data_IF_866948070459
#
_entry.id   IF_866948070459
#
_cell.length_a   1.000
_cell.length_b   1.000
_cell.length_c   1.000
_cell.angle_alpha   90.00
_cell.angle_beta   90.00
_cell.angle_gamma   90.00
#
_symmetry.space_group_name_H-M   'P 1'
#
loop_
_entity.id
_entity.type
_entity.pdbx_description
1 polymer ?
#
# COMPACT_ATOMS: atom_id res chain seq x y z
N UNK A 1 -18.94 1.11 22.63
CA UNK A 1 -19.77 1.98 21.51
C UNK A 1 -20.47 1.24 20.16
N UNK A 2 -21.41 1.05 19.97
CA UNK A 2 -22.24 -0.10 18.78
C UNK A 2 -22.04 1.11 17.81
N UNK A 3 -21.52 0.99 16.66
CA UNK A 3 -21.30 1.86 15.27
C UNK A 3 -22.91 1.60 14.80
N UNK A 4 -23.70 2.52 14.50
CA UNK A 4 -24.76 2.83 14.16
C UNK A 4 -24.28 1.54 12.54
N UNK A 5 -25.68 1.51 11.45
CA UNK A 5 -25.64 1.25 10.17
C UNK A 5 -24.86 2.21 9.22
N UNK A 6 -25.56 2.82 9.51
CA UNK A 6 -24.82 4.16 8.51
C UNK A 6 -23.54 4.24 8.59
N UNK A 7 -23.01 3.94 9.95
CA UNK A 7 -21.46 4.25 9.82
C UNK A 7 -20.60 3.01 9.48
N UNK A 8 -21.22 1.91 9.90
CA UNK A 8 -20.75 0.62 8.76
C UNK A 8 -20.72 0.79 7.63
N UNK A 9 -21.66 1.49 6.87
CA UNK A 9 -22.06 1.44 5.12
C UNK A 9 -20.91 2.66 5.00
N UNK A 10 -20.55 3.80 6.00
CA UNK A 10 -19.36 5.06 5.58
C UNK A 10 -18.37 4.12 5.54
N UNK A 11 -18.04 3.69 6.68
CA UNK A 11 -16.62 2.76 6.63
C UNK A 11 -16.29 1.33 5.68
N UNK A 12 -17.15 0.88 5.04
CA UNK A 12 -17.43 0.21 3.70
C UNK A 12 -16.93 0.64 2.37
N UNK A 13 -17.92 2.27 2.44
CA UNK A 13 -17.46 2.60 1.23
C UNK A 13 -16.19 3.52 0.99
N UNK A 14 -15.67 3.88 2.45
CA UNK A 14 -14.34 4.23 2.39
C UNK A 14 -13.05 3.36 1.91
N UNK A 15 -13.59 2.18 2.80
CA UNK A 15 -12.47 0.79 2.34
C UNK A 15 -12.54 0.51 0.80
N UNK A 16 -13.86 0.94 0.24
CA UNK A 16 -14.00 0.51 -1.32
C UNK A 16 -13.61 1.62 -2.02
N UNK A 17 -13.25 2.72 -1.72
CA UNK A 17 -12.70 3.47 -2.38
C UNK A 17 -11.19 3.58 -2.35
N UNK A 18 -10.35 2.91 -0.91
CA UNK A 18 -9.26 2.89 -0.66
C UNK A 18 -8.37 1.83 -1.42
N UNK A 19 -9.30 0.84 -2.13
CA UNK A 19 -8.85 -0.44 -2.81
C UNK A 19 -8.84 0.29 -4.68
N UNK A 20 -9.83 1.48 -5.18
CA UNK A 20 -9.14 2.26 -6.20
C UNK A 20 -8.74 3.58 -6.12
N UNK A 21 -8.15 4.08 -5.32
CA UNK A 21 -7.29 5.24 -4.66
C UNK A 21 -6.64 5.30 -5.57
N UNK A 22 -5.99 5.79 -6.75
CA UNK A 22 -5.49 6.32 -7.47
C UNK A 22 -3.93 7.05 -6.65
N UNK A 23 -4.54 7.91 -5.51
CA UNK A 23 -3.46 8.10 -4.92
C UNK A 23 -2.79 7.90 -4.22
N UNK A 24 -3.19 6.20 -3.26
CA UNK A 24 -2.51 5.87 -2.72
C UNK A 24 -1.77 4.60 -3.77
N UNK A 25 -2.14 4.37 -4.65
CA UNK A 25 -1.13 3.96 -5.78
C UNK A 25 0.19 4.81 -6.28
N UNK A 26 -0.17 5.85 -6.68
CA UNK A 26 0.99 7.27 -6.93
C UNK A 26 1.75 7.45 -5.66
N UNK A 27 1.36 7.36 -4.32
CA UNK A 27 2.58 7.69 -3.15
C UNK A 27 3.37 6.03 -3.00
N UNK A 28 2.81 4.95 -3.23
CA UNK A 28 3.58 3.98 -3.02
C UNK A 28 4.54 3.77 -4.28
N UNK A 29 4.17 3.96 -5.10
CA UNK A 29 5.09 4.17 -6.08
C UNK A 29 6.67 5.21 -6.18
N UNK A 30 5.75 6.38 -5.71
CA UNK A 30 6.78 7.24 -5.31
C UNK A 30 7.36 7.03 -4.25
N UNK A 31 7.26 6.39 -3.07
CA UNK A 31 7.74 5.57 -2.17
C UNK A 31 9.05 4.64 -2.35
N UNK A 32 8.77 4.19 -3.39
CA UNK A 32 9.23 3.01 -3.73
C UNK A 32 10.97 3.68 -4.53
N UNK A 33 10.24 4.65 -5.75
CA UNK A 33 11.12 5.48 -6.38
C UNK A 33 12.38 5.90 -5.32
N UNK A 34 11.96 6.53 -4.87
CA UNK A 34 12.57 7.22 -3.68
C UNK A 34 13.58 6.23 -3.30
N UNK A 35 13.19 5.78 -2.23
CA UNK A 35 14.25 4.48 -1.91
C UNK A 35 15.09 3.51 -2.97
N UNK A 36 14.63 3.64 -4.41
CA UNK A 36 15.63 2.80 -5.67
C UNK A 36 16.55 4.46 -5.68
N UNK A 37 16.29 5.59 -5.85
CA UNK A 37 17.19 6.41 -5.85
C UNK A 37 17.95 6.54 -5.13
N UNK A 38 17.46 6.69 -3.66
CA UNK A 38 18.66 6.67 -2.80
C UNK A 38 19.66 5.32 -2.48
N UNK A 39 19.38 3.97 -3.11
CA UNK A 39 19.91 2.73 -3.19
C UNK A 39 21.49 3.03 -4.45
N UNK A 40 20.50 3.96 -5.51
CA UNK A 40 21.23 4.14 -6.68
C UNK A 40 22.36 5.16 -6.04
N UNK A 41 22.36 5.99 -4.73
CA UNK A 41 23.31 7.75 -4.83
C UNK A 41 23.97 6.76 -3.58
N UNK A 42 24.04 5.64 -3.58
CA UNK A 42 24.88 4.88 -2.20
C UNK A 42 26.06 4.34 -2.81
N UNK A 43 27.15 4.93 -2.07
CA UNK A 43 28.47 4.46 -2.09
C UNK A 43 28.65 2.93 -2.17
N UNK A 44 28.94 2.71 -3.87
CA UNK A 44 29.26 1.09 -4.36
C UNK A 44 30.03 0.30 -3.11
N UNK A 45 31.20 1.37 -2.45
CA UNK A 45 31.66 0.50 -1.40
C UNK A 45 31.65 -0.18 -0.43
N UNK A 46 30.34 0.90 0.59
CA UNK A 46 29.70 0.62 1.50
C UNK A 46 28.54 -0.54 1.40
N UNK A 47 28.85 -1.83 1.44
CA UNK A 47 28.01 -2.88 1.40
C UNK A 47 26.97 -2.98 2.77
N UNK A 48 27.09 -2.07 3.68
CA UNK A 48 26.47 -2.25 5.16
C UNK A 48 25.48 -1.05 4.40
N UNK A 49 25.46 0.15 3.71
CA UNK A 49 24.75 0.99 3.42
C UNK A 49 23.90 0.27 2.49
N UNK A 50 24.02 -0.18 1.19
CA UNK A 50 23.32 -0.82 0.44
C UNK A 50 22.47 -2.08 1.03
N UNK A 51 23.08 -2.62 1.71
CA UNK A 51 22.09 -4.41 2.46
C UNK A 51 21.02 -3.52 3.35
N UNK A 52 21.32 -2.26 3.88
CA UNK A 52 19.94 -1.20 4.32
C UNK A 52 18.87 -0.75 3.31
N UNK A 53 19.96 -0.38 2.51
CA UNK A 53 19.08 0.10 1.13
C UNK A 53 17.85 -0.93 0.45
N UNK A 54 19.11 -2.03 0.21
CA UNK A 54 18.00 -3.08 -0.30
C UNK A 54 16.95 -3.79 0.65
N UNK A 55 16.90 -3.43 1.89
CA UNK A 55 16.16 -4.15 2.76
C UNK A 55 14.73 -3.58 2.98
N UNK A 56 14.78 -1.74 2.78
CA UNK A 56 13.73 -1.03 2.50
C UNK A 56 13.08 -0.98 1.47
N UNK A 57 13.64 -1.28 0.57
CA UNK A 57 13.00 -1.63 -1.02
C UNK A 57 12.26 -2.82 -0.27
N UNK A 58 12.60 -3.93 0.36
CA UNK A 58 12.24 -5.28 0.15
C UNK A 58 10.62 -4.83 1.05
N UNK A 59 11.05 -4.11 1.94
CA UNK A 59 9.77 -3.71 2.98
C UNK A 59 9.10 -3.26 2.36
N UNK A 60 8.86 -2.07 1.11
CA UNK A 60 8.01 -1.58 0.46
C UNK A 60 7.15 -2.28 -0.10
N UNK A 61 8.03 -3.61 -1.22
CA UNK A 61 7.72 -4.41 -1.97
C UNK A 61 6.62 -5.57 -1.16
N UNK A 62 7.32 -6.22 -0.38
CA UNK A 62 6.24 -6.91 0.82
C UNK A 62 5.19 -6.63 1.17
N UNK A 63 4.94 -4.57 1.82
CA UNK A 63 4.10 -3.84 2.23
C UNK A 63 2.79 -4.05 0.77
N UNK A 64 3.51 -3.94 -0.47
CA UNK A 64 2.31 -3.62 -1.45
C UNK A 64 2.09 -5.19 -1.87
N UNK A 65 2.51 -6.23 -1.59
CA UNK A 65 2.02 -7.23 -2.01
C UNK A 65 1.28 -7.81 -0.79
N UNK A 66 1.06 -7.86 0.78
CA UNK A 66 0.11 -7.57 1.64
C UNK A 66 -1.28 -7.11 1.39
N UNK A 67 -1.19 -5.60 0.91
CA UNK A 67 -1.83 -4.74 0.44
C UNK A 67 -3.21 -4.96 -0.79
N UNK A 68 -1.91 -5.67 -2.13
CA UNK A 68 -2.85 -6.27 -2.84
C UNK A 68 -4.19 -7.84 -2.24
N UNK A 69 -3.37 -8.81 -1.67
CA UNK A 69 -3.46 -9.77 -0.72
C UNK A 69 -4.74 -9.30 0.01
N UNK A 70 -4.78 -8.09 0.46
CA UNK A 70 -5.66 -7.86 1.53
C UNK A 70 -6.90 -7.31 0.49
N UNK A 71 -6.39 -6.58 -0.44
CA UNK A 71 -7.48 -6.30 -1.40
C UNK A 71 -8.83 -7.04 -2.19
N UNK A 72 -7.99 -8.39 -2.49
CA UNK A 72 -8.37 -9.28 -3.15
C UNK A 72 -8.86 -10.17 -2.11
N UNK A 73 -8.66 -10.48 -1.12
CA UNK A 73 -9.51 -11.01 0.14
C UNK A 73 -10.63 -10.49 0.68
N UNK A 74 -11.28 -9.26 0.25
CA UNK A 74 -11.90 -8.47 0.87
C UNK A 74 -12.94 -9.16 0.09
N UNK A 75 -14.27 -8.74 0.55
CA UNK A 75 -15.55 -9.76 0.10
C UNK A 75 -16.17 -8.63 -0.86
N UNK A 76 -16.11 -9.12 -2.14
CA UNK A 76 -17.07 -8.18 -3.28
C UNK A 76 -18.34 -8.53 -2.61
N UNK A 77 -18.66 -7.53 -2.18
CA UNK A 77 -20.65 -7.07 -1.72
C UNK A 77 -20.54 -6.84 -3.38
N UNK A 78 -21.36 -7.40 -3.62
CA UNK A 78 -22.57 -7.29 -5.28
C UNK A 78 -23.13 -5.87 -4.93
N UNK A 79 -23.01 -4.63 -5.51
CA UNK A 79 -23.30 -3.30 -5.66
C UNK A 79 -24.73 -3.86 -5.88
N UNK A 80 -25.63 -3.49 -4.97
CA UNK A 80 -27.37 -3.39 -5.01
C UNK A 80 -27.36 -2.28 -6.01
N UNK A 81 -27.55 -2.66 -7.41
CA UNK A 81 -28.17 -1.88 -8.35
C UNK A 81 -29.52 -1.59 -7.69
N UNK A 82 -29.86 -0.24 -7.56
CA UNK A 82 -31.27 0.29 -7.27
C UNK A 82 -31.61 0.37 -8.69
#
# INVERSE_FOLDING_TARGET
MNLTPDQLAQIADDAMRFKSDPAVERAILSMRKAAVDALIATDATDSVAILCRQAEIRAIDNFCQELATAIMRAPRKPLAVA
#
